data_IF_440179875063
#
_entry.id   IF_440179875063
#
_cell.length_a   1.000
_cell.length_b   1.000
_cell.length_c   1.000
_cell.angle_alpha   90.00
_cell.angle_beta   90.00
_cell.angle_gamma   90.00
#
_symmetry.space_group_name_H-M   'P 1'
#
loop_
_entity.id
_entity.type
_entity.pdbx_description
1 polymer ?
#
# COMPACT_ATOMS: atom_id res chain seq x y z
N UNK A 1 6.08 14.56 25.82
CA UNK A 1 4.09 14.34 25.69
C UNK A 1 3.87 13.71 24.52
N UNK A 2 3.49 12.67 24.57
CA UNK A 2 3.29 11.34 23.45
C UNK A 2 1.74 12.08 23.03
N UNK A 3 1.87 12.89 22.25
CA UNK A 3 0.47 13.11 21.66
C UNK A 3 -0.16 11.97 21.70
N UNK A 4 -1.28 11.64 22.44
CA UNK A 4 -2.24 10.75 22.85
C UNK A 4 -2.79 10.97 21.47
N UNK A 5 -2.67 9.46 19.99
CA UNK A 5 -3.18 10.03 18.84
C UNK A 5 -4.47 9.25 19.47
N UNK A 6 -5.30 10.50 19.64
CA UNK A 6 -6.99 10.66 20.16
C UNK A 6 -7.73 9.80 18.71
N UNK A 7 -8.28 8.92 18.81
CA UNK A 7 -8.80 8.50 17.31
C UNK A 7 -10.48 9.11 17.33
N UNK A 8 -10.72 9.99 18.16
CA UNK A 8 -11.64 11.05 18.71
C UNK A 8 -11.82 12.18 18.18
N UNK A 9 -10.66 12.62 18.29
CA UNK A 9 -9.63 14.18 17.81
C UNK A 9 -10.22 14.12 16.27
N UNK A 10 -9.60 12.77 15.59
CA UNK A 10 -10.27 13.00 13.81
C UNK A 10 -11.24 13.27 13.45
N UNK A 11 -12.32 12.46 14.78
CA UNK A 11 -13.72 12.23 14.30
C UNK A 11 -14.63 13.75 14.64
N UNK A 12 -13.71 14.27 15.12
CA UNK A 12 -14.52 16.32 15.20
C UNK A 12 -13.95 17.40 14.70
N UNK A 13 -12.93 16.85 13.21
CA UNK A 13 -12.71 17.65 12.35
C UNK A 13 -13.52 17.93 11.34
N UNK A 14 -14.52 16.78 11.09
CA UNK A 14 -15.27 16.88 9.71
C UNK A 14 -16.70 16.41 9.72
N UNK A 15 -17.68 17.34 9.77
CA UNK A 15 -18.70 16.99 9.95
C UNK A 15 -19.65 16.18 9.04
N UNK A 16 -19.24 16.10 7.24
CA UNK A 16 -19.74 14.90 5.96
C UNK A 16 -18.89 14.08 6.33
N UNK A 17 -17.52 13.74 7.17
CA UNK A 17 -16.70 12.14 6.89
C UNK A 17 -16.78 11.79 8.61
N UNK A 18 -17.05 12.33 9.06
CA UNK A 18 -17.28 11.80 10.69
C UNK A 18 -18.18 10.35 10.52
N UNK A 19 -19.26 10.28 9.35
CA UNK A 19 -20.35 9.13 9.98
C UNK A 19 -19.73 8.11 8.81
N UNK A 20 -19.35 8.44 7.35
CA UNK A 20 -18.28 7.44 6.78
C UNK A 20 -16.98 6.93 7.69
N UNK A 21 -16.30 7.91 8.40
CA UNK A 21 -15.19 7.24 9.06
C UNK A 21 -16.05 6.82 10.57
N UNK A 22 -16.68 6.92 11.33
CA UNK A 22 -17.53 5.70 12.06
C UNK A 22 -17.94 4.90 12.09
N UNK A 23 -18.34 5.07 10.65
CA UNK A 23 -18.77 3.55 9.86
C UNK A 23 -17.29 2.36 9.84
N UNK A 24 -16.62 2.83 8.98
CA UNK A 24 -15.11 2.09 8.73
C UNK A 24 -14.72 1.36 10.02
N UNK A 25 -14.66 2.37 11.08
CA UNK A 25 -14.26 1.98 12.41
C UNK A 25 -15.12 0.52 12.99
N UNK A 26 -16.56 1.17 12.87
CA UNK A 26 -17.26 0.07 13.27
C UNK A 26 -17.49 -1.07 12.67
N UNK A 27 -17.37 -1.08 11.55
CA UNK A 27 -16.73 -2.31 10.69
C UNK A 27 -15.31 -2.72 11.65
N UNK A 28 -14.12 -2.39 11.20
CA UNK A 28 -12.93 -2.87 11.98
C UNK A 28 -12.90 -3.34 13.12
N UNK A 29 -13.73 -2.59 13.72
CA UNK A 29 -13.90 -3.30 15.60
C UNK A 29 -14.94 -4.79 15.00
N UNK A 30 -15.74 -4.78 14.70
CA UNK A 30 -16.77 -5.79 14.42
C UNK A 30 -15.94 -6.71 13.87
N UNK A 31 -14.94 -7.34 13.07
CA UNK A 31 -14.21 -7.51 12.53
C UNK A 31 -13.21 -8.20 13.59
N UNK A 32 -12.35 -7.18 13.93
CA UNK A 32 -11.40 -7.60 15.36
C UNK A 32 -12.36 -8.20 16.11
N UNK A 33 -13.35 -7.78 17.47
CA UNK A 33 -13.89 -8.38 18.03
C UNK A 33 -14.90 -9.96 17.29
N UNK A 34 -14.85 -10.43 16.09
CA UNK A 34 -15.40 -11.38 15.96
C UNK A 34 -14.02 -12.65 16.07
N UNK A 35 -12.88 -12.18 16.53
CA UNK A 35 -11.59 -13.69 16.78
C UNK A 35 -11.12 -13.63 15.11
N UNK A 36 -11.67 -13.27 14.20
CA UNK A 36 -11.13 -13.56 13.22
C UNK A 36 -9.27 -13.01 12.62
N UNK A 37 -8.49 -14.06 12.52
CA UNK A 37 -7.25 -13.87 12.70
C UNK A 37 -6.83 -13.45 11.59
N UNK A 38 -7.26 -13.79 10.29
CA UNK A 38 -6.79 -13.45 8.84
C UNK A 38 -8.12 -13.02 8.22
N UNK A 39 -8.79 -12.17 8.17
CA UNK A 39 -10.06 -11.45 7.56
C UNK A 39 -10.12 -11.60 5.98
N UNK A 40 -9.14 -12.52 5.55
CA UNK A 40 -9.33 -12.24 4.05
C UNK A 40 -8.49 -13.53 3.52
N UNK A 41 -7.60 -14.52 4.46
CA UNK A 41 -6.94 -15.57 4.35
C UNK A 41 -5.96 -15.46 3.06
N UNK A 42 -5.62 -14.14 3.29
CA UNK A 42 -4.53 -14.22 1.70
C UNK A 42 -2.76 -13.86 2.37
N UNK A 43 -3.06 -13.81 4.26
CA UNK A 43 -1.43 -13.41 3.77
C UNK A 43 -0.48 -14.31 4.02
N UNK A 44 0.63 -14.35 3.35
CA UNK A 44 1.69 -15.27 3.30
C UNK A 44 3.40 -14.26 3.98
N UNK A 45 3.57 -14.80 4.47
CA UNK A 45 4.69 -14.30 5.63
C UNK A 45 6.07 -14.15 4.52
N UNK A 46 6.15 -14.94 3.68
CA UNK A 46 7.68 -14.79 2.14
C UNK A 46 6.91 -14.55 0.98
N UNK A 47 7.47 -13.69 0.60
CA UNK A 47 7.34 -13.43 -0.85
C UNK A 47 9.10 -13.76 -1.73
N UNK A 48 8.69 -14.07 -3.09
CA UNK A 48 10.24 -14.08 -3.59
C UNK A 48 9.63 -13.69 -4.92
N UNK A 49 10.42 -12.48 -5.78
CA UNK A 49 11.03 -12.31 -7.46
C UNK A 49 12.24 -12.08 -7.54
N UNK A 50 12.59 -12.18 -8.97
CA UNK A 50 13.71 -11.99 -9.10
C UNK A 50 14.54 -10.77 -8.69
N UNK A 51 15.69 -11.25 -7.81
CA UNK A 51 16.59 -9.91 -7.01
C UNK A 51 15.51 -9.56 -6.02
N UNK A 52 14.68 -9.94 -5.21
CA UNK A 52 13.70 -9.44 -4.52
C UNK A 52 12.90 -10.60 -3.47
N UNK A 53 13.23 -10.32 -2.36
CA UNK A 53 13.03 -11.24 -1.06
C UNK A 53 11.99 -10.62 0.24
N UNK A 54 10.79 -10.47 0.17
CA UNK A 54 10.10 -9.91 1.45
C UNK A 54 9.53 -10.77 2.56
N UNK A 55 10.09 -10.90 3.69
CA UNK A 55 9.15 -10.73 5.00
C UNK A 55 8.28 -10.49 5.48
N UNK A 56 7.13 -10.78 5.56
CA UNK A 56 5.94 -9.92 6.37
C UNK A 56 5.55 -10.44 7.52
N UNK A 57 5.37 -9.86 8.68
CA UNK A 57 5.66 -10.42 9.90
C UNK A 57 3.97 -10.21 10.70
N UNK A 58 3.46 -10.81 10.75
CA UNK A 58 1.91 -11.26 11.42
C UNK A 58 1.94 -10.50 12.52
N UNK A 59 0.76 -9.48 13.05
CA UNK A 59 0.96 -8.48 14.47
C UNK A 59 -0.52 -8.37 14.70
N UNK A 60 -0.79 -7.90 15.98
CA UNK A 60 -2.18 -7.39 16.47
C UNK A 60 -2.73 -6.44 15.60
N UNK A 61 -2.59 -5.99 14.52
CA UNK A 61 -2.38 -5.84 13.44
C UNK A 61 -2.21 -3.62 13.83
N UNK A 62 -2.80 -3.17 12.97
CA UNK A 62 -2.32 -1.73 12.51
C UNK A 62 -3.12 -0.54 13.77
N UNK A 63 -2.11 -0.23 14.33
CA UNK A 63 -2.52 1.06 15.72
C UNK A 63 -3.78 2.08 14.76
N UNK A 64 -3.54 1.91 13.85
CA UNK A 64 -3.85 3.36 13.14
C UNK A 64 -5.39 2.53 12.33
N UNK A 65 -5.51 1.31 12.07
CA UNK A 65 -6.57 0.81 11.32
C UNK A 65 -7.75 1.44 10.83
N UNK A 66 -7.68 2.67 10.29
CA UNK A 66 -8.55 3.43 9.76
C UNK A 66 -8.49 3.75 8.11
N UNK A 67 -7.85 3.42 7.22
CA UNK A 67 -7.76 2.89 6.04
C UNK A 67 -9.00 2.35 5.50
N UNK A 68 -9.64 3.05 4.34
CA UNK A 68 -10.88 2.58 4.44
C UNK A 68 -10.66 1.10 3.15
N UNK A 69 -9.58 1.00 2.59
CA UNK A 69 -9.44 -0.16 1.69
C UNK A 69 -8.30 -1.08 2.41
N UNK A 70 -8.09 -1.30 3.76
CA UNK A 70 -6.98 -1.74 4.83
C UNK A 70 -7.68 -3.08 5.62
N UNK A 71 -7.42 -3.93 5.72
CA UNK A 71 -7.88 -5.02 6.50
C UNK A 71 -7.10 -4.77 7.98
N UNK A 72 -5.48 -4.67 7.90
CA UNK A 72 -4.91 -4.26 8.70
C UNK A 72 -5.34 -4.36 10.08
N UNK A 73 -6.29 -3.13 10.48
CA UNK A 73 -6.39 -2.95 12.06
C UNK A 73 -7.47 -4.18 12.34
N UNK A 74 -7.92 -4.65 11.47
CA UNK A 74 -8.92 -6.01 12.06
C UNK A 74 -8.07 -7.23 12.50
N UNK A 75 -7.06 -7.39 12.05
CA UNK A 75 -5.66 -8.42 12.53
C UNK A 75 -5.65 -8.42 14.41
N UNK A 76 -5.16 -9.57 14.32
CA UNK A 76 -5.28 -10.07 16.27
C UNK A 76 -4.26 -11.20 15.66
N UNK A 77 -3.03 -11.51 16.06
CA UNK A 77 -2.00 -12.60 15.44
C UNK A 77 -1.13 -12.30 17.04
N UNK A 78 -0.55 -12.61 18.00
CA UNK A 78 0.51 -12.57 19.18
C UNK A 78 1.73 -12.60 18.07
N UNK A 79 2.68 -11.78 18.70
CA UNK A 79 3.85 -11.66 18.60
C UNK A 79 4.87 -11.58 19.23
N UNK A 80 5.63 -12.59 19.17
CA UNK A 80 6.42 -12.68 20.43
C UNK A 80 8.73 -12.94 19.12
N UNK A 81 9.61 -12.81 20.11
CA UNK A 81 10.73 -12.92 19.82
C UNK A 81 11.26 -14.01 19.04
N UNK A 82 10.27 -15.10 19.91
CA UNK A 82 10.91 -16.54 19.22
C UNK A 82 9.93 -16.54 18.16
N UNK A 83 8.74 -16.49 17.88
CA UNK A 83 8.09 -16.42 16.68
C UNK A 83 8.45 -15.51 15.79
N UNK A 84 9.38 -14.37 15.94
CA UNK A 84 10.28 -13.73 14.60
C UNK A 84 11.14 -14.50 14.63
N UNK A 85 12.32 -15.00 15.50
CA UNK A 85 13.60 -15.72 15.32
C UNK A 85 13.29 -17.01 14.22
N UNK A 86 12.00 -17.58 14.49
CA UNK A 86 11.33 -18.51 13.93
C UNK A 86 11.65 -18.40 12.01
N UNK A 87 10.31 -17.18 12.20
CA UNK A 87 10.42 -17.03 10.88
C UNK A 87 11.73 -15.84 10.05
N UNK A 88 12.05 -15.49 10.81
CA UNK A 88 13.49 -15.07 10.12
C UNK A 88 14.55 -16.24 9.74
N UNK A 89 14.33 -16.86 10.61
CA UNK A 89 15.35 -18.53 10.45
C UNK A 89 14.52 -19.17 9.12
N UNK A 90 13.35 -19.21 8.41
CA UNK A 90 12.63 -19.70 7.59
C UNK A 90 13.20 -18.85 6.44
N UNK A 91 12.88 -17.78 6.66
CA UNK A 91 13.41 -16.77 5.55
C UNK A 91 14.80 -16.83 5.05
N UNK A 92 15.67 -16.57 5.98
CA UNK A 92 17.41 -16.84 5.94
C UNK A 92 17.40 -17.72 4.56
N UNK A 93 16.95 -19.16 5.56
CA UNK A 93 16.88 -20.63 4.40
C UNK A 93 16.57 -20.27 3.26
N UNK A 94 15.47 -19.64 2.95
CA UNK A 94 14.80 -19.90 1.82
C UNK A 94 15.45 -18.36 0.79
N UNK A 95 16.46 -17.29 1.28
CA UNK A 95 17.08 -16.55 0.32
C UNK A 95 17.98 -17.36 0.15
N UNK A 96 18.86 -18.15 0.73
CA UNK A 96 20.01 -19.00 0.42
C UNK A 96 19.54 -19.97 -0.67
N UNK A 97 18.31 -20.61 -0.49
CA UNK A 97 18.02 -21.55 -1.30
C UNK A 97 17.18 -21.29 -2.43
N UNK A 98 16.89 -19.97 -2.90
CA UNK A 98 16.16 -19.21 -3.68
C UNK A 98 17.07 -19.36 -5.12
N UNK A 99 16.34 -20.31 -6.35
CA UNK A 99 17.44 -20.38 -7.64
C UNK A 99 17.36 -18.99 -7.89
N UNK A 100 16.85 -17.90 -7.50
CA UNK A 100 17.48 -16.72 -8.38
C UNK A 100 18.37 -15.81 -7.15
N UNK A 101 19.26 -14.98 -7.64
CA UNK A 101 20.13 -14.26 -6.27
C UNK A 101 19.61 -13.11 -6.32
N UNK A 102 18.93 -13.30 -4.95
CA UNK A 102 18.39 -12.26 -4.23
C UNK A 102 19.43 -10.80 -3.58
N UNK A 103 19.36 -9.76 -4.08
CA UNK A 103 19.59 -8.32 -3.64
C UNK A 103 19.03 -7.52 -2.89
N UNK A 104 17.84 -7.47 -2.86
CA UNK A 104 17.26 -6.13 -1.98
C UNK A 104 16.48 -7.60 -0.92
N UNK A 105 15.97 -6.62 0.21
CA UNK A 105 15.58 -7.26 1.18
C UNK A 105 13.97 -6.89 1.91
N UNK A 106 13.40 -6.77 1.82
CA UNK A 106 11.99 -6.17 2.73
C UNK A 106 11.74 -6.73 4.07
N UNK A 107 12.17 -6.08 5.03
CA UNK A 107 10.89 -6.35 6.36
C UNK A 107 9.85 -5.64 6.51
N UNK A 108 8.90 -6.38 6.97
CA UNK A 108 7.72 -5.47 6.91
C UNK A 108 7.20 -6.02 8.11
N UNK A 109 5.77 -5.96 8.50
CA UNK A 109 5.04 -6.06 9.52
C UNK A 109 3.51 -5.75 9.59
N UNK A 110 2.59 -6.90 8.93
CA UNK A 110 0.91 -6.06 9.07
C UNK A 110 1.05 -4.58 9.86
N UNK A 111 1.04 -3.27 9.55
CA UNK A 111 1.21 -2.22 9.93
C UNK A 111 2.53 -1.45 10.09
N UNK A 112 3.08 -1.55 11.31
CA UNK A 112 4.24 -0.97 11.09
C UNK A 112 5.26 -1.51 11.71
N UNK A 113 6.45 -2.11 10.66
CA UNK A 113 7.62 -2.76 12.25
C UNK A 113 8.59 -1.65 12.84
N UNK A 114 8.30 -0.21 12.65
CA UNK A 114 8.70 0.54 13.60
C UNK A 114 7.94 1.36 14.76
N UNK A 115 6.64 0.87 14.90
CA UNK A 115 5.90 0.82 15.87
C UNK A 115 5.98 -0.24 17.49
N UNK A 116 6.49 0.29 18.05
CA UNK A 116 6.65 -0.76 19.19
C UNK A 116 5.40 -1.02 20.28
N UNK A 117 4.46 -0.45 19.54
CA UNK A 117 2.97 -0.82 19.64
C UNK A 117 2.46 -1.68 19.07
N UNK A 118 2.61 -1.86 18.31
CA UNK A 118 2.23 -3.14 16.75
C UNK A 118 3.68 -4.57 16.70
N UNK A 119 4.53 -3.61 16.30
CA UNK A 119 6.00 -4.29 16.77
C UNK A 119 6.72 -4.20 18.42
N UNK A 120 6.92 -5.15 18.92
CA UNK A 120 7.67 -4.76 20.23
C UNK A 120 9.00 -4.69 19.89
N UNK A 121 9.85 -4.05 20.86
CA UNK A 121 11.07 -3.64 20.26
C UNK A 121 12.51 -4.42 20.85
N UNK A 122 11.90 -5.25 21.32
CA UNK A 122 12.58 -6.66 21.68
C UNK A 122 12.54 -7.23 20.49
N UNK A 123 11.44 -8.15 19.99
CA UNK A 123 10.83 -8.47 17.90
C UNK A 123 12.05 -7.78 16.96
N UNK A 124 11.98 -6.44 17.27
CA UNK A 124 13.03 -5.43 16.22
C UNK A 124 14.56 -5.79 16.74
N UNK A 125 14.49 -6.06 17.69
CA UNK A 125 15.90 -7.04 18.34
C UNK A 125 16.42 -8.01 17.40
N UNK A 126 15.35 -8.77 17.63
CA UNK A 126 15.79 -10.20 16.88
C UNK A 126 15.82 -9.99 15.35
N UNK A 127 15.09 -8.94 14.68
CA UNK A 127 15.43 -8.89 12.83
C UNK A 127 16.75 -8.08 12.74
N UNK A 128 16.99 -7.36 13.44
CA UNK A 128 18.30 -6.44 12.98
C UNK A 128 19.44 -7.63 13.49
N UNK A 129 19.40 -8.18 14.35
CA UNK A 129 20.38 -9.62 14.72
C UNK A 129 20.56 -10.85 13.76
N UNK A 130 19.45 -11.00 13.54
CA UNK A 130 19.18 -12.01 12.53
C UNK A 130 19.49 -11.31 10.57
N UNK A 131 18.59 -10.24 10.34
CA UNK A 131 19.71 -9.94 9.18
C UNK A 131 20.94 -9.57 9.21
N UNK A 132 21.57 -9.06 10.24
CA UNK A 132 22.96 -9.44 10.73
C UNK A 132 23.85 -11.03 10.05
N UNK A 133 22.94 -12.02 10.38
CA UNK A 133 23.47 -13.04 9.93
C UNK A 133 23.03 -12.99 8.56
N UNK A 134 21.92 -12.71 7.87
CA UNK A 134 21.23 -13.25 7.14
C UNK A 134 22.62 -12.50 5.82
N UNK A 135 23.11 -11.13 6.12
CA UNK A 135 23.93 -10.34 5.37
C UNK A 135 25.47 -10.94 5.60
N UNK A 136 26.13 -11.99 6.43
CA UNK A 136 27.13 -12.99 6.53
C UNK A 136 27.18 -14.40 5.71
N UNK A 137 25.91 -14.75 5.45
CA UNK A 137 25.48 -15.93 4.84
C UNK A 137 24.59 -15.74 3.27
N UNK A 138 24.70 -14.06 2.67
CA UNK A 138 24.08 -14.24 1.83
C UNK A 138 24.62 -12.33 0.94
N UNK A 139 26.00 -12.53 0.58
CA UNK A 139 27.47 -11.35 0.73
C UNK A 139 26.32 -10.63 -0.55
N UNK A 140 25.59 -11.05 -1.30
CA UNK A 140 24.58 -10.60 -2.60
C UNK A 140 23.44 -9.38 -2.66
N UNK A 141 23.64 -9.58 -0.82
CA UNK A 141 22.29 -8.45 -0.33
C UNK A 141 22.81 -7.26 -0.84
N UNK A 142 22.17 -6.18 -1.36
CA UNK A 142 22.56 -4.53 -1.90
C UNK A 142 22.19 -3.91 -1.06
N UNK A 143 20.85 -4.37 -0.44
CA UNK A 143 19.60 -3.37 0.33
C UNK A 143 18.69 -3.96 0.73
N UNK A 144 18.82 -3.31 2.08
CA UNK A 144 17.54 -3.88 3.35
C UNK A 144 16.47 -2.85 3.05
N UNK A 145 15.24 -2.87 3.26
CA UNK A 145 13.73 -2.19 3.69
C UNK A 145 13.29 -2.38 4.46
N UNK A 146 12.32 -1.28 5.01
CA UNK A 146 11.74 -1.71 5.87
C UNK A 146 10.13 -0.50 6.02
N UNK A 147 9.16 -1.59 5.74
CA UNK A 147 7.49 -1.05 5.87
C UNK A 147 7.58 -0.18 7.25
N UNK A 148 6.94 1.49 6.99
CA UNK A 148 6.55 1.75 8.32
C UNK A 148 5.89 3.12 8.23
N UNK A 149 4.76 3.43 9.54
CA UNK A 149 4.50 4.63 9.40
C UNK A 149 5.31 5.84 9.14
N UNK A 150 5.13 6.94 8.63
CA UNK A 150 5.98 7.92 9.08
C UNK A 150 5.20 8.45 10.01
N UNK A 151 4.74 8.54 10.96
CA UNK A 151 4.12 8.88 12.13
C UNK A 151 5.63 8.18 13.63
N UNK A 152 6.19 6.84 13.20
CA UNK A 152 6.72 5.94 13.79
C UNK A 152 8.11 6.38 13.80
N UNK A 153 8.57 7.42 13.09
CA UNK A 153 9.77 7.50 12.68
C UNK A 153 10.59 8.84 13.25
N UNK A 154 9.52 9.44 13.89
CA UNK A 154 10.03 10.78 14.97
C UNK A 154 9.14 11.65 15.65
N UNK A 155 9.20 12.56 16.10
CA UNK A 155 8.63 13.30 16.94
C UNK A 155 8.81 14.68 17.00
N UNK A 156 7.77 15.60 17.24
CA UNK A 156 8.55 17.06 17.49
C UNK A 156 8.77 16.92 19.44
N UNK A 157 9.19 17.87 19.77
CA UNK A 157 9.67 18.03 21.28
C UNK A 157 9.41 19.25 21.70
N UNK A 158 9.15 19.40 22.72
CA UNK A 158 8.69 20.87 23.43
C UNK A 158 8.92 22.00 22.47
N UNK A 159 9.90 22.01 22.05
CA UNK A 159 10.76 22.97 21.54
C UNK A 159 10.77 22.83 19.98
N UNK A 160 9.73 22.67 19.24
CA UNK A 160 9.82 21.96 18.23
C UNK A 160 10.63 21.65 17.47
N UNK A 161 11.93 20.82 17.55
CA UNK A 161 12.94 20.00 17.18
C UNK A 161 12.45 18.89 16.62
N UNK A 162 12.51 18.26 15.74
CA UNK A 162 12.26 17.13 15.27
C UNK A 162 13.54 15.89 15.50
N UNK A 163 12.92 14.73 16.59
CA UNK A 163 13.84 13.83 17.36
C UNK A 163 13.58 12.17 16.80
N UNK A 164 14.03 11.90 16.00
CA UNK A 164 14.43 10.19 15.70
C UNK A 164 13.67 9.93 16.93
N UNK A 165 12.87 8.56 16.54
CA UNK A 165 12.82 7.52 17.54
C UNK A 165 13.23 6.51 17.83
N UNK A 166 13.29 5.76 19.46
CA UNK A 166 14.40 4.70 19.35
C UNK A 166 14.57 3.62 18.22
N UNK A 167 12.92 3.09 17.61
CA UNK A 167 13.50 2.10 16.45
C UNK A 167 14.19 2.76 15.44
N UNK A 168 13.59 3.90 14.89
CA UNK A 168 14.81 4.27 14.30
C UNK A 168 16.17 4.31 14.25
N UNK A 169 16.33 5.00 15.63
CA UNK A 169 17.43 4.68 15.85
C UNK A 169 18.72 3.81 16.17
N UNK A 170 17.94 2.26 16.32
CA UNK A 170 18.37 1.11 16.02
C UNK A 170 18.91 0.76 14.27
N UNK A 171 17.71 1.28 13.38
CA UNK A 171 17.90 1.37 11.84
C UNK A 171 19.51 1.66 11.89
N UNK A 172 19.29 3.11 12.13
CA UNK A 172 20.73 4.19 11.98
C UNK A 172 21.96 3.49 12.58
N UNK A 173 22.26 3.37 13.79
CA UNK A 173 23.02 2.23 14.39
C UNK A 173 23.45 1.06 13.68
N UNK A 174 22.45 0.15 13.10
CA UNK A 174 22.83 -1.10 12.51
C UNK A 174 23.19 -0.56 11.09
N UNK A 175 22.70 0.25 10.79
CA UNK A 175 23.07 0.88 9.26
C UNK A 175 25.05 0.87 9.37
N UNK A 176 24.86 2.49 10.42
CA UNK A 176 26.49 2.43 10.62
C UNK A 176 27.43 1.00 10.34
N UNK A 177 26.96 -0.05 11.69
CA UNK A 177 27.63 -1.07 11.62
C UNK A 177 27.87 -2.19 10.36
N UNK A 178 26.71 -1.73 9.45
CA UNK A 178 26.91 -2.56 8.19
C UNK A 178 26.89 -1.85 7.18
N UNK A 179 28.27 -1.25 6.82
CA UNK A 179 28.53 -0.19 5.79
C UNK A 179 28.78 -1.14 3.74
N UNK A 180 28.62 -2.60 4.14
CA UNK A 180 29.03 -2.95 3.40
C UNK A 180 27.28 -3.30 2.44
N UNK A 181 26.44 -2.81 2.95
CA UNK A 181 24.89 -2.65 2.46
C UNK A 181 24.59 -1.11 1.56
N UNK A 182 24.97 -1.25 0.04
CA UNK A 182 25.18 -0.18 -0.39
C UNK A 182 23.30 0.80 -0.09
N UNK A 183 22.66 0.33 -0.02
CA UNK A 183 21.24 1.21 0.69
C UNK A 183 20.38 0.62 1.59
N UNK A 184 20.14 1.33 2.74
CA UNK A 184 19.12 1.33 2.82
C UNK A 184 17.71 2.03 2.99
N UNK A 185 16.45 1.16 3.25
CA UNK A 185 15.36 1.71 2.72
C UNK A 185 14.19 1.82 3.69
N UNK A 186 13.52 3.23 3.59
CA UNK A 186 12.46 3.31 4.52
C UNK A 186 11.48 3.28 3.60
N UNK A 187 10.15 1.78 3.47
CA UNK A 187 9.02 2.23 2.74
C UNK A 187 7.55 3.12 3.45
N UNK A 188 7.01 3.96 2.68
CA UNK A 188 6.44 4.50 3.51
C UNK A 188 4.38 4.42 2.18
N UNK A 189 3.67 4.09 3.33
CA UNK A 189 2.44 4.51 2.64
C UNK A 189 1.83 5.64 2.72
N UNK A 190 1.88 6.02 1.23
CA UNK A 190 1.30 7.57 0.66
C UNK A 190 -0.19 7.75 0.26
N UNK A 191 -0.33 6.62 -0.47
CA UNK A 191 -1.06 6.06 -1.47
C UNK A 191 -1.35 6.92 -2.47
N UNK A 192 -1.97 8.49 -2.15
CA UNK A 192 -2.32 9.68 -3.15
C UNK A 192 -1.01 10.57 -2.15
N UNK A 193 -0.69 11.60 -3.27
CA UNK A 193 -0.38 12.66 -3.12
C UNK A 193 -1.55 13.89 -2.38
N UNK A 194 -2.80 13.85 -3.25
CA UNK A 194 -4.28 14.46 -2.47
C UNK A 194 -4.28 14.58 -1.45
N UNK A 195 -4.48 15.34 -0.30
CA UNK A 195 -4.58 15.69 1.04
C UNK A 195 -5.98 15.49 0.94
N UNK A 196 -7.19 15.83 0.11
CA UNK A 196 -8.65 16.33 -0.04
C UNK A 196 -8.92 14.43 -0.24
N UNK A 197 -8.54 13.91 -1.28
CA UNK A 197 -9.12 12.42 -1.08
C UNK A 197 -8.21 11.30 -0.05
N UNK A 198 -6.99 11.51 0.18
CA UNK A 198 -6.70 10.50 1.48
C UNK A 198 -7.37 11.04 2.51
N UNK A 199 -7.90 12.29 3.32
CA UNK A 199 -8.39 12.44 4.21
C UNK A 199 -10.15 12.27 3.82
N UNK A 200 -11.20 12.60 2.63
CA UNK A 200 -12.32 12.55 2.72
C UNK A 200 -12.63 10.69 2.11
N UNK A 201 -11.50 10.08 1.14
CA UNK A 201 -12.23 8.89 0.69
C UNK A 201 -11.44 7.62 1.43
N UNK A 202 -9.84 8.31 1.45
CA UNK A 202 -9.38 6.80 1.61
C UNK A 202 -8.93 6.99 3.31
N UNK A 203 -9.52 7.79 4.16
CA UNK A 203 -9.48 7.94 5.55
C UNK A 203 -8.26 7.56 6.09
N UNK A 204 -6.91 7.72 5.22
CA UNK A 204 -5.53 8.17 5.27
C UNK A 204 -4.88 9.28 5.74
N UNK A 205 -5.04 9.49 7.10
CA UNK A 205 -4.46 10.95 7.40
C UNK A 205 -3.17 10.81 7.31
N UNK A 206 -2.36 11.90 6.72
CA UNK A 206 -1.06 12.50 7.05
C UNK A 206 -0.70 13.86 6.60
N UNK A 207 -0.12 13.85 7.78
CA UNK A 207 0.71 15.93 8.32
C UNK A 207 1.54 15.80 7.02
N UNK A 208 1.34 16.59 5.58
CA UNK A 208 2.04 16.94 5.15
C UNK A 208 3.46 17.32 5.16
N UNK A 209 3.44 18.34 6.03
CA UNK A 209 4.50 18.93 6.75
C UNK A 209 5.21 17.97 7.78
N UNK A 210 4.72 17.15 8.48
CA UNK A 210 5.80 15.74 9.37
C UNK A 210 5.56 14.60 8.39
N UNK A 211 5.05 14.42 7.64
CA UNK A 211 5.48 13.69 6.91
C UNK A 211 7.08 13.76 5.70
N UNK A 212 7.16 15.10 5.40
CA UNK A 212 8.37 15.78 4.80
C UNK A 212 9.36 15.59 5.60
N UNK A 213 9.20 15.96 6.67
CA UNK A 213 10.24 16.36 7.74
C UNK A 213 10.62 14.88 8.08
N UNK A 214 9.81 14.36 8.22
CA UNK A 214 10.86 12.55 8.47
C UNK A 214 11.35 12.33 7.25
N UNK A 215 11.06 12.48 6.51
CA UNK A 215 11.63 12.07 4.31
C UNK A 215 13.10 12.64 4.83
N UNK A 216 13.09 13.81 5.18
CA UNK A 216 13.85 14.67 5.38
C UNK A 216 15.21 14.23 6.61
N UNK A 217 14.54 13.52 7.75
CA UNK A 217 15.42 13.28 8.76
C UNK A 217 15.71 11.91 8.51
N UNK A 218 15.42 11.40 7.18
CA UNK A 218 15.92 9.63 6.78
C UNK A 218 17.28 10.52 6.47
N UNK A 219 16.80 10.81 4.85
CA UNK A 219 17.80 11.72 4.15
C UNK A 219 19.15 12.07 4.85
N UNK A 220 19.32 12.83 6.15
CA UNK A 220 20.09 13.12 6.63
C UNK A 220 20.80 12.36 7.51
N UNK A 221 20.14 11.02 7.62
CA UNK A 221 21.09 9.67 8.29
C UNK A 221 21.43 8.91 6.69
N UNK A 222 21.45 9.27 5.79
CA UNK A 222 21.98 8.63 4.77
C UNK A 222 20.63 7.01 4.33
N UNK A 223 19.47 7.39 4.91
CA UNK A 223 19.09 6.29 4.29
C UNK A 223 17.56 6.57 3.30
N UNK A 224 17.68 5.96 2.07
CA UNK A 224 16.60 6.40 1.32
C UNK A 224 14.90 6.66 1.83
N UNK A 225 14.13 6.85 0.95
CA UNK A 225 12.99 6.58 1.17
C UNK A 225 11.80 6.57 -0.12
N UNK A 226 11.43 4.79 -0.19
CA UNK A 226 10.36 4.53 -1.41
C UNK A 226 9.18 5.42 -0.39
N UNK A 227 8.51 5.29 -2.10
CA UNK A 227 6.95 5.88 -1.01
C UNK A 227 5.91 4.57 -1.93
N UNK A 228 4.90 4.13 -1.48
CA UNK A 228 3.74 3.54 -2.01
C UNK A 228 3.13 4.38 -2.32
N UNK A 229 2.19 4.26 -3.56
CA UNK A 229 1.41 5.14 -4.51
C UNK A 229 0.37 3.91 -5.18
N UNK A 230 -0.91 4.22 -4.69
CA UNK A 230 -1.83 3.29 -5.25
C UNK A 230 -2.10 4.04 -7.00
N UNK A 231 -2.24 2.64 -7.87
CA UNK A 231 -2.05 2.51 -9.42
C UNK A 231 -3.31 2.85 -9.54
N UNK A 232 -4.58 2.16 -8.45
CA UNK A 232 -5.93 2.03 -8.93
C UNK A 232 -6.81 2.73 -7.73
N UNK A 233 -6.94 4.10 -7.31
CA UNK A 233 -7.36 4.82 -6.16
C UNK A 233 -9.32 4.66 -6.19
N UNK A 234 -9.55 3.61 -5.18
CA UNK A 234 -10.68 3.43 -4.84
C UNK A 234 -11.43 4.81 -5.18
N UNK A 235 -13.47 4.75 -5.60
CA UNK A 235 -13.75 5.70 -5.39
C UNK A 235 -13.26 6.89 -6.43
N UNK A 236 -12.77 6.44 -7.34
CA UNK A 236 -12.00 7.38 -8.51
C UNK A 236 -12.97 6.31 -9.96
N UNK A 237 -13.18 7.44 -11.03
CA UNK A 237 -13.30 6.76 -12.22
C UNK A 237 -11.86 6.34 -12.94
N UNK A 238 -12.15 5.80 -14.04
CA UNK A 238 -10.66 4.84 -14.23
C UNK A 238 -9.85 6.43 -14.87
N UNK A 239 -10.20 7.20 -15.44
CA UNK A 239 -9.61 8.36 -15.68
C UNK A 239 -8.88 9.12 -14.48
N UNK A 240 -9.53 9.60 -13.61
CA UNK A 240 -9.05 9.79 -12.33
C UNK A 240 -8.47 9.32 -11.83
N UNK A 241 -8.64 8.16 -12.02
CA UNK A 241 -7.47 6.97 -10.92
C UNK A 241 -5.65 7.03 -11.68
N UNK A 242 -6.06 7.19 -12.88
CA UNK A 242 -4.44 7.48 -14.18
C UNK A 242 -4.07 9.01 -13.60
N UNK A 243 -4.92 9.98 -14.06
CA UNK A 243 -4.66 11.36 -13.91
C UNK A 243 -3.74 11.65 -12.24
N UNK A 244 -4.38 11.04 -11.00
CA UNK A 244 -4.17 11.06 -9.55
C UNK A 244 -3.06 10.32 -9.30
N UNK A 245 -2.79 8.86 -10.36
CA UNK A 245 -1.47 8.04 -10.15
C UNK A 245 -0.23 9.11 -10.64
N UNK A 246 -0.31 9.62 -11.52
CA UNK A 246 0.95 10.38 -12.33
C UNK A 246 1.22 11.24 -11.36
N UNK A 247 -0.26 12.61 -10.91
CA UNK A 247 -0.08 13.29 -10.30
C UNK A 247 0.76 13.20 -9.37
N UNK A 248 0.28 12.04 -8.18
CA UNK A 248 1.06 11.83 -6.48
C UNK A 248 2.45 11.06 -7.13
N UNK A 249 2.46 10.68 -8.28
CA UNK A 249 4.31 9.77 -8.61
C UNK A 249 5.12 11.61 -8.71
N UNK A 250 4.68 12.09 -8.89
CA UNK A 250 5.28 13.29 -9.73
C UNK A 250 5.25 14.04 -8.07
N UNK A 251 4.47 13.97 -7.60
CA UNK A 251 4.26 15.13 -6.58
C UNK A 251 5.05 14.26 -5.28
N UNK A 252 5.56 13.11 -5.38
CA UNK A 252 6.40 12.47 -4.27
C UNK A 252 7.51 12.39 -4.86
N UNK A 253 8.45 12.20 -5.69
CA UNK A 253 9.54 12.60 -6.49
C UNK A 253 9.65 14.12 -6.64
N UNK A 254 9.29 14.83 -6.57
CA UNK A 254 9.85 16.53 -6.43
C UNK A 254 9.87 16.76 -4.88
N UNK A 255 11.48 17.70 -5.60
CA UNK A 255 11.91 18.06 -3.95
C UNK A 255 10.78 18.83 -3.36
N UNK A 256 10.78 18.54 -1.98
CA UNK A 256 10.24 19.47 -0.66
C UNK A 256 10.15 20.95 -1.53
N UNK A 257 11.30 21.65 -1.50
CA UNK A 257 11.49 22.95 -1.81
C UNK A 257 10.60 23.46 -3.19
N UNK A 258 10.52 22.43 -3.68
CA UNK A 258 9.60 22.80 -5.42
C UNK A 258 8.34 22.01 -4.72
N UNK A 259 7.62 21.82 -3.50
CA UNK A 259 6.36 21.99 -3.20
C UNK A 259 5.82 20.10 -3.40
N UNK A 260 6.77 19.52 -3.10
CA UNK A 260 6.61 17.46 -3.34
C UNK A 260 7.12 17.20 -2.15
N UNK A 261 7.40 16.36 -2.14
CA UNK A 261 8.03 15.51 -0.59
C UNK A 261 9.71 15.21 -0.63
N UNK A 262 9.94 14.92 -1.91
CA UNK A 262 11.67 14.52 -2.08
C UNK A 262 11.85 13.46 -1.80
N UNK A 263 10.87 12.34 -2.36
CA UNK A 263 11.13 10.69 -2.35
C UNK A 263 12.13 10.17 -2.87
N UNK A 264 12.78 9.33 -2.91
CA UNK A 264 13.84 8.66 -4.00
C UNK A 264 13.03 8.03 -4.73
N UNK A 265 12.29 7.20 -4.56
CA UNK A 265 11.26 6.28 -5.28
C UNK A 265 10.05 5.79 -4.65
N UNK A 266 9.09 5.61 -5.96
CA UNK A 266 8.01 5.13 -5.90
C UNK A 266 7.56 3.57 -6.30
N UNK A 267 7.17 2.93 -5.20
CA UNK A 267 6.55 1.90 -5.57
C UNK A 267 5.19 2.08 -5.76
N UNK A 268 4.53 2.01 -7.43
CA UNK A 268 3.46 2.18 -7.43
C UNK A 268 2.54 0.19 -7.69
N UNK A 269 1.63 0.31 -6.59
CA UNK A 269 0.90 -0.51 -6.70
C UNK A 269 -0.60 -0.61 -6.85
N UNK A 270 -1.47 -1.52 -7.44
CA UNK A 270 -2.94 -1.78 -8.04
C UNK A 270 -3.38 -2.37 -6.38
N UNK A 271 -4.32 -1.56 -6.09
CA UNK A 271 -5.18 -1.97 -5.34
C UNK A 271 -6.55 -2.83 -5.55
N UNK A 272 -5.78 -3.96 -4.68
CA UNK A 272 -7.48 -5.25 -4.88
C UNK A 272 -8.03 -4.83 -3.77
N UNK A 273 -9.50 -4.77 -3.73
CA UNK A 273 -9.96 -4.79 -2.66
C UNK A 273 -10.86 -6.13 -1.88
N UNK A 274 -10.05 -5.75 -0.64
CA UNK A 274 -9.90 -6.85 -0.26
C UNK A 274 -11.25 -7.56 0.90
N UNK A 275 -11.87 -8.54 0.77
CA UNK A 275 -12.89 -9.02 1.23
C UNK A 275 -13.04 -8.06 3.35
N UNK A 276 -14.43 -7.58 3.30
CA UNK A 276 -14.42 -7.26 5.04
C UNK A 276 -13.48 -5.65 4.45
N UNK A 277 -13.16 -5.22 4.06
CA UNK A 277 -12.72 -3.65 3.87
C UNK A 277 -13.84 -2.65 4.10
N UNK A 278 -13.99 -1.48 4.48
CA UNK A 278 -15.22 -0.27 4.11
C UNK A 278 -14.93 -0.57 2.26
N UNK A 279 -14.11 -0.15 1.40
CA UNK A 279 -14.34 -0.71 0.28
C UNK A 279 -15.28 -1.30 -0.48
N UNK A 280 -15.12 -2.71 0.12
CA UNK A 280 -15.82 -3.82 0.07
C UNK A 280 -17.16 -3.94 0.25
N UNK A 281 -17.63 -3.02 1.27
CA UNK A 281 -18.83 -2.91 2.13
C UNK A 281 -19.56 -1.76 0.83
N UNK A 282 -18.72 -1.00 0.74
CA UNK A 282 -19.39 0.08 0.03
C UNK A 282 -19.72 -0.67 -1.74
N UNK A 283 -18.94 -1.34 -1.63
CA UNK A 283 -19.33 -1.84 -3.45
C UNK A 283 -20.51 -3.01 -3.03
N UNK A 284 -20.23 -3.41 -2.85
CA UNK A 284 -21.65 -4.41 -2.33
C UNK A 284 -22.73 -3.88 -1.94
N UNK A 285 -22.76 -2.19 -1.43
CA UNK A 285 -23.28 -1.67 -1.44
C UNK A 285 -24.33 -1.42 -2.57
N UNK A 286 -23.55 -0.86 -3.30
CA UNK A 286 -23.86 -0.39 -4.70
C UNK A 286 -24.38 -1.49 -5.77
N UNK A 287 -23.86 -2.84 -5.43
CA UNK A 287 -24.48 -3.65 -5.94
C UNK A 287 -26.02 -4.01 -5.77
N UNK A 288 -25.98 -4.40 -4.25
CA UNK A 288 -27.07 -4.39 -3.68
C UNK A 288 -28.23 -3.56 -3.88
N UNK A 289 -28.13 -2.21 -3.84
CA UNK A 289 -28.92 -1.12 -4.11
C UNK A 289 -29.49 -1.17 -5.47
N UNK A 290 -28.46 -1.41 -6.54
CA UNK A 290 -28.59 -1.69 -7.77
C UNK A 290 -29.70 -2.51 -8.47
N UNK A 291 -29.30 -3.77 -7.29
CA UNK A 291 -30.37 -4.80 -7.38
C UNK A 291 -32.01 -4.50 -7.03
N UNK A 292 -32.18 -3.77 -6.13
CA UNK A 292 -33.19 -3.54 -5.83
C UNK A 292 -33.72 -2.02 -6.74
N UNK A 293 -33.01 -1.19 -7.12
CA UNK A 293 -33.77 0.02 -7.82
C UNK A 293 -33.28 -0.51 -9.78
N UNK A 294 -33.30 -1.21 -10.48
CA UNK A 294 -32.96 -1.48 -11.53
C UNK A 294 -33.01 -0.42 -12.83
N UNK A 295 -33.92 0.63 -12.24
CA UNK A 295 -34.00 1.99 -12.96
C UNK A 295 -32.75 2.59 -12.18
N UNK A 296 -31.72 2.71 -11.26
CA UNK A 296 -30.43 3.53 -10.98
C UNK A 296 -29.64 3.10 -11.75
N UNK A 297 -28.58 3.87 -12.17
CA UNK A 297 -26.72 4.11 -13.28
C UNK A 297 -26.38 4.14 -11.73
N UNK A 298 -25.79 3.25 -11.62
CA UNK A 298 -24.30 3.03 -10.65
C UNK A 298 -23.25 4.00 -11.47
N UNK A 299 -23.14 4.81 -10.29
CA UNK A 299 -21.77 5.54 -10.86
C UNK A 299 -20.35 4.75 -11.25
N UNK A 300 -19.52 5.07 -12.14
CA UNK A 300 -18.86 4.48 -12.50
C UNK A 300 -17.47 4.35 -11.59
N UNK A 301 -17.40 5.78 -10.29
CA UNK A 301 -16.47 5.71 -9.60
C UNK A 301 -16.70 4.24 -8.54
N UNK A 302 -18.02 4.00 -8.01
CA UNK A 302 -18.34 2.75 -7.62
C UNK A 302 -18.14 1.62 -8.19
N UNK A 303 -17.49 0.89 -9.34
CA UNK A 303 -17.04 0.34 -9.29
C UNK A 303 -15.69 -0.16 -8.82
N UNK A 304 -15.32 -1.53 -8.60
CA UNK A 304 -14.68 -1.96 -7.88
C UNK A 304 -13.66 -2.39 -8.98
N UNK A 305 -13.75 -2.91 -9.98
CA UNK A 305 -12.77 -3.28 -10.95
C UNK A 305 -11.66 -3.34 -11.08
N UNK A 306 -10.53 -4.07 -10.33
CA UNK A 306 -9.39 -3.80 -10.82
C UNK A 306 -9.00 -3.62 -12.54
N UNK A 307 -8.40 -2.66 -12.71
CA UNK A 307 -7.66 -3.06 -14.17
C UNK A 307 -5.92 -2.93 -14.14
N UNK A 308 -5.17 -3.98 -15.21
CA UNK A 308 -3.80 -3.95 -15.29
C UNK A 308 -3.83 -3.04 -16.20
N UNK A 309 -4.58 -2.59 -17.22
CA UNK A 309 -4.44 -1.71 -17.74
C UNK A 309 -4.44 0.03 -17.54
N UNK A 310 -5.37 0.25 -15.96
CA UNK A 310 -4.92 1.54 -16.05
C UNK A 310 -3.23 1.58 -15.31
N UNK A 311 -2.74 0.49 -14.68
CA UNK A 311 -1.44 0.75 -14.35
C UNK A 311 -0.37 1.15 -15.18
N UNK A 312 -0.59 0.79 -16.89
CA UNK A 312 -0.19 0.26 -17.67
C UNK A 312 -0.21 2.14 -18.27
N UNK A 313 -1.60 2.20 -18.12
CA UNK A 313 -1.87 4.01 -18.83
C UNK A 313 -1.02 5.02 -17.90
N UNK A 314 -1.49 4.59 -16.71
CA UNK A 314 -0.77 5.72 -15.14
C UNK A 314 0.74 5.76 -16.07
N UNK A 315 1.66 4.73 -16.07
CA UNK A 315 3.12 4.39 -16.55
C UNK A 315 3.27 4.94 -18.19
N UNK A 316 2.22 4.74 -19.14
CA UNK A 316 2.63 5.56 -20.33
C UNK A 316 2.54 7.03 -20.11
N UNK A 317 1.48 7.46 -19.30
CA UNK A 317 1.25 9.14 -19.29
C UNK A 317 2.38 9.84 -18.58
N UNK A 318 2.94 8.73 -17.49
CA UNK A 318 3.87 9.45 -16.96
C UNK A 318 5.26 9.10 -17.79
N UNK A 319 5.42 8.51 -18.84
CA UNK A 319 6.47 8.50 -19.90
C UNK A 319 6.59 9.03 -20.40
N UNK A 320 5.04 10.05 -21.29
CA UNK A 320 5.13 10.87 -21.91
C UNK A 320 5.52 12.44 -21.42
N UNK A 321 4.99 12.56 -20.29
CA UNK A 321 5.28 13.96 -19.66
C UNK A 321 6.90 13.70 -19.21
N UNK A 322 6.99 12.82 -17.85
CA UNK A 322 8.15 13.00 -17.37
C UNK A 322 8.72 12.00 -17.56
N UNK A 323 9.68 11.28 -18.73
CA UNK A 323 10.16 10.11 -18.76
C UNK A 323 11.77 10.20 -18.02
N UNK A 324 11.92 11.34 -17.55
CA UNK A 324 12.97 11.63 -16.51
C UNK A 324 13.07 11.22 -15.00
N UNK A 325 11.47 10.54 -14.43
CA UNK A 325 11.02 10.08 -13.67
C UNK A 325 11.16 8.44 -13.82
N UNK A 326 10.89 8.07 -14.70
CA UNK A 326 10.67 6.83 -14.68
C UNK A 326 11.83 5.75 -14.09
N UNK A 327 13.20 5.88 -14.10
CA UNK A 327 14.06 5.01 -13.25
C UNK A 327 13.51 4.93 -11.77
N UNK A 328 12.99 6.04 -11.16
CA UNK A 328 12.59 5.99 -9.97
C UNK A 328 11.26 5.85 -9.40
N UNK A 329 10.46 4.93 -10.30
CA UNK A 329 9.05 4.39 -10.87
C UNK A 329 9.18 3.04 -10.72
N UNK A 330 8.90 2.12 -9.99
CA UNK A 330 8.83 0.86 -9.89
C UNK A 330 7.61 0.68 -9.95
N UNK A 331 7.35 -1.28 -9.67
CA UNK A 331 5.95 -1.57 -9.62
C UNK A 331 5.71 -2.48 -8.61
N UNK A 332 4.66 -2.61 -7.76
CA UNK A 332 4.63 -3.94 -6.56
C UNK A 332 5.03 -5.32 -6.83
N UNK A 333 5.86 -5.81 -6.01
CA UNK A 333 6.18 -7.42 -6.73
C UNK A 333 5.24 -8.24 -6.71
N UNK A 334 4.16 -8.21 -5.51
CA UNK A 334 2.99 -9.14 -5.54
C UNK A 334 1.99 -8.86 -6.79
N UNK A 335 1.91 -7.77 -7.64
CA UNK A 335 0.50 -7.99 -8.52
C UNK A 335 0.56 -8.89 -9.26
N UNK A 336 1.12 -9.66 -9.34
CA UNK A 336 1.11 -11.50 -10.44
C UNK A 336 -0.03 -12.31 -8.91
N UNK A 337 0.26 -11.88 -7.87
CA UNK A 337 -1.08 -12.65 -7.20
C UNK A 337 -2.25 -13.08 -7.71
N UNK A 338 -2.80 -14.53 -7.57
CA UNK A 338 -3.90 -15.07 -8.52
C UNK A 338 -5.10 -14.54 -8.26
N UNK A 339 -5.34 -13.51 -7.05
CA UNK A 339 -6.54 -12.67 -6.66
C UNK A 339 -6.45 -11.27 -7.54
N UNK A 340 -5.52 -10.94 -7.86
CA UNK A 340 -5.72 -9.37 -8.46
C UNK A 340 -6.12 -9.83 -10.02
N UNK A 341 -5.66 -10.60 -10.83
CA UNK A 341 -5.77 -11.29 -12.15
C UNK A 341 -7.18 -11.81 -12.07
N UNK A 342 -7.43 -12.58 -11.04
CA UNK A 342 -9.20 -12.90 -11.38
C UNK A 342 -9.98 -11.78 -11.30
N UNK A 343 -9.69 -11.01 -10.92
CA UNK A 343 -10.81 -9.57 -10.66
C UNK A 343 -10.33 -8.64 -11.80
N UNK A 344 -9.58 -8.83 -12.83
CA UNK A 344 -9.08 -7.89 -13.98
C UNK A 344 -10.27 -8.29 -15.03
N UNK A 345 -10.50 -7.61 -15.33
CA UNK A 345 -11.28 -7.35 -17.18
C UNK A 345 -10.58 -7.97 -18.13
N UNK A 346 -8.71 -8.47 -17.89
CA UNK A 346 -8.01 -8.81 -18.53
C UNK A 346 -8.50 -9.89 -19.00
N UNK A 347 -8.31 -10.91 -20.43
CA UNK A 347 -8.50 -12.30 -20.95
C UNK A 347 -7.10 -12.95 -20.61
N UNK A 348 -7.35 -13.84 -20.29
CA UNK A 348 -6.08 -14.88 -19.43
C UNK A 348 -4.82 -14.85 -20.78
N UNK A 349 -4.93 -15.02 -21.86
CA UNK A 349 -3.97 -14.68 -22.69
C UNK A 349 -3.11 -13.09 -22.78
N UNK A 350 -3.82 -12.54 -22.37
CA UNK A 350 -3.71 -10.55 -22.52
C UNK A 350 -2.89 -10.69 -21.13
N UNK A 351 -3.35 -10.97 -19.97
CA UNK A 351 -2.75 -11.01 -18.65
C UNK A 351 -1.39 -11.10 -18.67
N UNK A 352 -1.14 -12.67 -19.10
CA UNK A 352 0.29 -12.95 -18.66
C UNK A 352 1.30 -12.15 -19.75
N UNK A 353 0.91 -11.76 -20.58
CA UNK A 353 1.85 -10.73 -21.44
C UNK A 353 2.01 -9.39 -20.64
N UNK A 354 0.79 -9.03 -19.81
CA UNK A 354 0.96 -7.85 -19.04
C UNK A 354 1.96 -7.30 -18.32
N UNK A 355 2.07 -9.18 -17.86
CA UNK A 355 2.56 -9.54 -16.41
C UNK A 355 4.11 -9.60 -16.68
N UNK A 356 4.13 -10.51 -17.71
CA UNK A 356 5.39 -10.60 -18.32
C UNK A 356 6.29 -9.31 -18.44
N UNK A 357 5.41 -8.36 -19.00
CA UNK A 357 6.42 -7.07 -19.33
C UNK A 357 6.85 -6.21 -17.78
N UNK A 358 5.33 -6.42 -17.21
CA UNK A 358 5.38 -5.80 -15.74
C UNK A 358 6.65 -6.21 -14.87
N UNK A 359 6.98 -7.86 -15.34
CA UNK A 359 8.14 -7.87 -14.57
C UNK A 359 9.47 -7.73 -14.92
N UNK A 360 9.71 -7.06 -16.30
CA UNK A 360 10.88 -7.06 -17.07
C UNK A 360 10.69 -5.65 -16.89
N UNK A 361 9.35 -4.27 -16.59
CA UNK A 361 10.22 -3.11 -16.60
C UNK A 361 10.69 -3.25 -14.85
N UNK A 362 9.65 -3.75 -13.83
CA UNK A 362 10.96 -3.91 -12.98
C UNK A 362 12.25 -4.16 -12.59
N UNK A 363 12.68 -4.62 -13.35
CA UNK A 363 14.02 -5.73 -13.59
C UNK A 363 14.56 -4.22 -14.68
N UNK A 364 14.29 -3.57 -15.70
CA UNK A 364 15.10 -2.64 -16.15
C UNK A 364 15.23 -1.30 -15.38
N UNK A 365 16.82 -1.34 -15.43
CA UNK A 365 17.77 -0.75 -15.05
C UNK A 365 17.91 0.90 -15.41
N UNK A 366 17.21 0.78 -17.06
CA UNK A 366 17.71 2.28 -17.58
C UNK A 366 16.21 3.28 -18.48
N UNK A 367 15.85 4.34 -17.81
CA UNK A 367 14.66 4.98 -18.62
C UNK A 367 14.04 4.18 -20.55
N UNK A 368 15.42 4.24 -20.63
CA UNK A 368 14.87 3.79 -21.94
C UNK A 368 14.64 2.30 -21.93
N UNK A 369 15.16 1.51 -21.38
CA UNK A 369 14.46 0.45 -21.07
C UNK A 369 13.06 0.33 -20.80
N UNK A 370 12.54 0.81 -19.59
CA UNK A 370 11.27 0.67 -19.22
C UNK A 370 10.65 1.76 -20.53
N UNK A 371 10.99 2.83 -21.00
CA UNK A 371 10.10 3.28 -22.10
C UNK A 371 9.54 2.24 -23.42
N UNK A 372 10.34 1.56 -23.34
CA UNK A 372 10.55 0.48 -24.41
C UNK A 372 9.20 -0.65 -24.29
N UNK A 373 9.66 -0.97 -22.88
CA UNK A 373 8.38 -1.47 -22.28
C UNK A 373 7.24 -1.09 -22.12
N UNK A 374 7.03 -0.27 -21.50
CA UNK A 374 5.71 0.76 -21.64
C UNK A 374 5.05 0.48 -23.30
N UNK A 375 5.80 1.10 -24.15
CA UNK A 375 5.04 1.13 -25.11
C UNK A 375 4.87 -0.11 -25.97
N UNK A 376 5.61 -1.20 -25.92
CA UNK A 376 5.15 -2.86 -26.31
C UNK A 376 4.18 -2.78 -25.06
N UNK A 377 3.76 -2.75 -24.20
CA UNK A 377 2.65 -2.95 -23.03
C UNK A 377 0.89 -2.25 -24.02
N UNK A 378 1.84 -0.64 -24.43
CA UNK A 378 0.44 0.20 -25.18
C UNK A 378 0.46 -0.33 -26.44
N UNK A 379 1.18 -1.14 -27.29
CA UNK A 379 0.92 -1.54 -28.19
C UNK A 379 -0.18 -2.77 -28.10
N UNK A 380 -0.28 -3.31 -27.03
CA UNK A 380 -1.03 -4.54 -27.38
C UNK A 380 -2.64 -4.07 -27.52
N UNK A 381 -2.92 -5.42 -27.66
CA UNK A 381 -4.86 -5.03 -28.46
C UNK A 381 -5.73 -4.82 -27.28
N UNK A 382 -5.18 -5.49 -26.28
CA UNK A 382 -6.19 -5.76 -25.09
C UNK A 382 -5.91 -4.30 -24.77
N UNK A 383 -4.89 -3.66 -24.35
CA UNK A 383 -4.42 -2.04 -23.48
C UNK A 383 -5.48 -0.73 -24.72
N UNK A 384 -5.92 -0.93 -26.11
CA UNK A 384 -5.98 -0.29 -26.94
C UNK A 384 -7.56 -0.67 -27.03
N UNK A 385 -8.17 -1.34 -26.63
CA UNK A 385 -9.44 -1.95 -26.67
C UNK A 385 -9.97 -0.98 -25.00
N UNK A 386 -9.18 -1.22 -23.97
CA UNK A 386 -9.28 -0.93 -22.70
C UNK A 386 -9.48 0.90 -22.69
N UNK A 387 -8.31 1.35 -23.17
CA UNK A 387 -8.48 3.01 -23.95
C UNK A 387 -9.54 3.27 -24.78
N UNK A 388 -9.90 2.92 -25.41
CA UNK A 388 -11.23 2.50 -26.27
C UNK A 388 -12.25 2.55 -25.67
N UNK A 389 -12.42 1.91 -24.52
CA UNK A 389 -14.05 1.57 -23.41
C UNK A 389 -14.64 2.20 -23.05
N UNK A 390 -15.93 2.51 -23.23
CA UNK A 390 -16.37 2.90 -22.74
C UNK A 390 -16.20 3.79 -21.33
N UNK A 391 -15.76 2.68 -20.49
CA UNK A 391 -15.21 3.52 -19.09
C UNK A 391 -14.10 4.56 -19.16
N UNK A 392 -13.15 4.11 -19.95
CA UNK A 392 -12.44 5.26 -20.44
C UNK A 392 -12.94 6.23 -20.75
N UNK A 393 -13.74 6.31 -21.88
CA UNK A 393 -14.38 7.24 -21.94
C UNK A 393 -15.88 8.24 -21.38
N UNK A 394 -15.94 7.43 -20.15
CA UNK A 394 -16.86 8.39 -19.16
C UNK A 394 -16.86 9.74 -19.16
N UNK A 395 -18.25 10.39 -19.32
CA UNK A 395 -18.11 11.78 -18.57
C UNK A 395 -17.31 11.85 -17.51
N UNK A 396 -16.68 13.42 -17.02
CA UNK A 396 -16.09 13.92 -15.90
C UNK A 396 -17.15 13.81 -14.33
N UNK A 397 -17.20 13.06 -13.66
CA UNK A 397 -17.82 13.24 -12.80
C UNK A 397 -17.60 14.36 -12.00
N UNK A 398 -18.55 15.08 -11.57
CA UNK A 398 -18.80 16.37 -10.63
C UNK A 398 -18.93 16.40 -9.70
N UNK A 399 -18.94 15.40 -9.37
CA UNK A 399 -19.21 15.40 -7.42
C UNK A 399 -17.39 15.42 -7.11
N UNK A 400 -17.74 16.36 -5.95
CA UNK A 400 -16.41 16.30 -5.06
C UNK A 400 -15.77 15.20 -4.10
N UNK A 401 -14.79 15.51 -4.12
CA UNK A 401 -14.56 13.75 -3.16
C UNK A 401 -15.45 13.91 -1.54
N UNK A 402 -15.57 14.47 -0.97
CA UNK A 402 -16.71 15.08 0.00
C UNK A 402 -17.86 14.80 0.01
N UNK A 403 -18.31 15.07 -1.60
CA UNK A 403 -19.95 14.66 -2.33
C UNK A 403 -19.75 13.30 -2.14
N UNK A 404 -18.62 12.48 -2.19
CA UNK A 404 -19.03 11.31 -2.51
C UNK A 404 -19.16 10.54 -1.53
N UNK A 405 -18.21 10.85 -0.27
CA UNK A 405 -18.41 10.43 0.80
C UNK A 405 -19.69 10.84 1.43
N UNK A 406 -20.09 11.57 1.14
CA UNK A 406 -21.55 11.94 1.60
C UNK A 406 -22.70 11.09 0.86
N UNK A 407 -22.62 10.67 -0.22
CA UNK A 407 -23.25 9.99 -1.16
C UNK A 407 -22.96 8.65 -0.80
N UNK A 408 -21.91 7.77 -0.32
CA UNK A 408 -21.46 6.87 0.24
C UNK A 408 -22.07 6.56 1.41
N UNK A 409 -22.38 7.38 2.34
CA UNK A 409 -22.61 7.17 3.44
C UNK A 409 -24.18 7.26 3.36
N UNK A 410 -25.00 8.16 2.68
CA UNK A 410 -26.59 7.65 2.49
C UNK A 410 -26.87 6.20 1.63
N UNK A 411 -25.89 5.78 0.90
CA UNK A 411 -25.94 4.60 0.19
C UNK A 411 -25.76 3.69 1.04
N UNK A 412 -24.72 3.47 1.92
CA UNK A 412 -24.45 2.27 2.84
C UNK A 412 -25.94 2.13 3.71
N UNK A 413 -26.00 3.93 4.31
CA UNK A 413 -26.97 3.60 5.49
C UNK A 413 -28.61 2.83 4.94
N UNK A 414 -29.07 3.08 3.65
CA UNK A 414 -29.89 2.69 2.92
C UNK A 414 -29.87 1.38 2.64
N UNK A 415 -28.93 0.81 2.53
CA UNK A 415 -28.73 -0.84 2.20
C UNK A 415 -28.71 -1.60 3.08
N UNK A 416 -27.91 -0.98 4.47
CA UNK A 416 -27.78 -1.35 5.68
C UNK A 416 -27.34 -3.48 5.51
N UNK A 417 -26.42 -3.38 4.88
CA UNK A 417 -25.96 -5.16 4.74
C UNK A 417 -25.07 -5.46 6.15
N UNK A 418 -25.76 -6.76 6.68
CA UNK A 418 -25.20 -7.27 7.48
C UNK A 418 -23.87 -7.27 7.63
N UNK A 419 -23.19 -7.06 8.75
CA UNK A 419 -21.27 -7.28 8.58
C UNK A 419 -21.17 -8.58 8.62
N UNK A 420 -20.80 -9.33 8.63
CA UNK A 420 -20.53 -10.60 8.48
C UNK A 420 -19.42 -11.20 9.73
N UNK A 421 -20.66 -11.52 11.04
CA UNK A 421 -20.03 -11.49 11.75
C UNK A 421 -19.17 -12.87 12.17
N UNK A 422 -19.67 -14.07 11.19
CA UNK A 422 -18.90 -15.06 11.04
C UNK A 422 -18.85 -15.63 9.67
N UNK A 423 -17.19 -16.13 9.75
CA UNK A 423 -16.70 -17.07 8.58
C UNK A 423 -17.69 -18.21 9.13
N UNK A 424 -18.28 -18.59 8.06
CA UNK A 424 -19.53 -19.93 7.84
C UNK A 424 -18.16 -21.09 8.19
N UNK A 425 -17.77 -22.20 9.33
CA UNK A 425 -17.02 -23.11 9.69
C UNK A 425 -17.67 -24.05 8.22
N UNK A 426 -17.51 -23.45 7.08
CA UNK A 426 -17.74 -24.62 5.63
C UNK A 426 -16.52 -24.97 5.49
N UNK A 427 -16.26 -25.98 6.14
CA UNK A 427 -15.33 -27.21 5.58
C UNK A 427 -14.20 -27.69 6.26
N UNK A 428 -14.24 -27.89 7.35
CA UNK A 428 -12.99 -29.00 7.82
C UNK A 428 -13.99 -30.44 7.59
N UNK A 429 -13.79 -31.34 6.33
CA UNK A 429 -14.36 -32.51 6.60
C UNK A 429 -13.84 -32.57 5.12
N UNK A 430 -12.72 -33.99 4.73
CA UNK A 430 -12.10 -34.44 4.00
C UNK A 430 -10.87 -33.90 3.83
#
# INVERSE_FOLDING_TARGET
MEEKFDKNSHLTRWEPGNEYMRRNYALGRTIKDSGIKDPDGSYTNTFFMHGFGQLSFLTDGCRLGQCCFCTYGALNHDLSPQIVEREMDAFINNVKNNPHTIYSVLFDAVGSILDSKEFPPECLDVVLKKAEELLKEVPTIEELSFETHYQTLGYYDKDGKYVTSEALNKIIAFKEAHPEVKDYVIELGLESANNELRDQLLLKHINDKTFARAIYALHEHGIKVDANIMATVPFLTKKEQIEESVNSIITALTPYEEGGYGVDKVVLFPLNVRENTFCDYVFKSADAYAEKHPEWQKPSWLDNTFSIWSMVATLKVLADQRPDLLDKVSVAAWFGGDRILSDSDVQPDDWQTAYDLLVAYRAAMSPEEKIAIINQLASTPAYQEYMQSKVMNEPEEKLSYTERAMFINKLTKEVNLPVRSKCSKANQSN
#
